data_IF_894126936276
#
_entry.id   IF_894126936276
#
_cell.length_a   1.000
_cell.length_b   1.000
_cell.length_c   1.000
_cell.angle_alpha   90.00
_cell.angle_beta   90.00
_cell.angle_gamma   90.00
#
_symmetry.space_group_name_H-M   'P 1'
#
loop_
_entity.id
_entity.type
_entity.pdbx_description
1 polymer ?
#
# COMPACT_ATOMS: atom_id res chain seq x y z
N UNK A 1 16.45 -23.40 14.75
CA UNK A 1 15.67 -22.15 15.40
C UNK A 1 14.34 -22.66 14.63
N UNK A 2 13.14 -22.44 14.57
CA UNK A 2 12.22 -22.40 13.83
C UNK A 2 12.47 -21.39 12.34
N UNK A 3 12.16 -21.42 11.33
CA UNK A 3 12.40 -20.25 10.53
C UNK A 3 11.35 -19.08 11.40
N UNK A 4 11.30 -18.05 11.96
CA UNK A 4 10.18 -16.97 12.61
C UNK A 4 9.80 -16.75 10.86
N UNK A 5 9.10 -16.51 10.42
CA UNK A 5 8.58 -16.00 8.90
C UNK A 5 9.31 -14.26 8.93
N UNK A 6 9.65 -13.70 8.03
CA UNK A 6 10.68 -12.43 8.22
C UNK A 6 9.23 -11.74 8.12
N UNK A 7 8.94 -10.75 8.99
CA UNK A 7 7.75 -10.13 9.33
C UNK A 7 6.60 -9.31 8.06
N UNK A 8 7.70 -8.94 7.11
CA UNK A 8 7.33 -8.56 5.78
C UNK A 8 6.55 -9.77 4.94
N UNK A 9 6.85 -10.95 5.03
CA UNK A 9 6.77 -12.14 4.41
C UNK A 9 5.33 -12.36 4.94
N UNK A 10 4.94 -12.07 6.50
CA UNK A 10 3.64 -12.26 7.22
C UNK A 10 2.66 -11.64 6.49
N UNK A 11 2.82 -10.65 6.34
CA UNK A 11 1.89 -9.34 5.78
C UNK A 11 1.60 -9.99 4.60
N UNK A 12 2.17 -10.29 3.42
CA UNK A 12 1.89 -11.00 2.22
C UNK A 12 0.63 -12.18 2.44
N UNK A 13 0.91 -12.99 3.67
CA UNK A 13 -0.41 -13.73 3.91
C UNK A 13 -1.43 -12.96 4.30
N UNK A 14 -1.56 -11.80 4.91
CA UNK A 14 -2.67 -10.99 5.23
C UNK A 14 -3.14 -9.83 4.22
N UNK A 15 -2.32 -9.84 3.14
CA UNK A 15 -2.68 -9.04 2.46
C UNK A 15 -4.30 -8.98 1.70
N UNK A 16 -4.95 -10.16 1.45
CA UNK A 16 -6.11 -10.06 1.08
C UNK A 16 -7.19 -9.63 2.12
N UNK A 17 -7.07 -9.53 3.23
CA UNK A 17 -7.61 -8.98 4.63
C UNK A 17 -7.45 -7.26 4.65
N UNK A 18 -6.25 -7.36 4.15
CA UNK A 18 -5.89 -5.40 4.52
C UNK A 18 -6.40 -5.17 3.01
N UNK A 19 -6.84 -5.59 1.85
CA UNK A 19 -7.44 -4.66 0.68
C UNK A 19 -8.75 -4.74 0.64
N UNK A 20 -9.28 -6.04 1.43
CA UNK A 20 -10.84 -5.66 2.26
C UNK A 20 -10.85 -4.34 3.03
N UNK A 21 -10.01 -4.23 4.17
CA UNK A 21 -10.53 -3.63 5.00
C UNK A 21 -10.13 -2.13 4.80
N UNK A 22 -9.00 -2.03 3.93
CA UNK A 22 -9.11 -0.31 3.09
C UNK A 22 -9.79 0.06 1.88
N UNK A 23 -10.63 -1.44 0.99
CA UNK A 23 -11.62 -0.95 0.37
C UNK A 23 -12.69 -0.61 1.22
N UNK A 24 -13.02 -0.98 2.31
CA UNK A 24 -13.87 -0.57 2.76
C UNK A 24 -13.84 0.64 3.44
N UNK A 25 -12.95 1.20 4.00
CA UNK A 25 -12.53 2.69 4.64
C UNK A 25 -12.22 3.52 3.08
N UNK A 26 -12.02 2.81 1.81
CA UNK A 26 -12.25 3.57 0.76
C UNK A 26 -13.54 4.14 0.32
N UNK A 27 -14.94 3.38 0.60
CA UNK A 27 -16.20 3.57 0.24
C UNK A 27 -16.89 4.16 1.43
N UNK A 28 -16.55 3.91 2.79
CA UNK A 28 -16.75 5.23 3.45
C UNK A 28 -16.55 6.69 3.39
N UNK A 29 -15.30 6.35 3.04
CA UNK A 29 -14.76 7.98 2.78
C UNK A 29 -15.50 8.70 1.40
N UNK A 30 -15.80 7.94 0.26
CA UNK A 30 -16.53 8.29 -0.73
C UNK A 30 -17.75 8.62 -1.12
N UNK A 31 -18.72 7.60 0.43
CA UNK A 31 -19.80 7.76 0.68
C UNK A 31 -20.05 8.91 1.20
N UNK A 32 -19.50 9.54 2.17
CA UNK A 32 -19.22 10.33 3.38
C UNK A 32 -18.66 11.55 2.50
N UNK A 33 -17.97 11.60 1.71
CA UNK A 33 -17.48 12.84 1.36
C UNK A 33 -16.74 12.73 -0.23
N UNK A 34 -16.21 13.93 -1.01
CA UNK A 34 -16.19 13.61 -2.38
C UNK A 34 -15.00 13.18 -2.96
N UNK A 35 -14.90 12.29 -3.81
CA UNK A 35 -14.04 11.33 -4.39
C UNK A 35 -13.57 12.17 -5.34
N UNK A 36 -12.29 11.88 -5.12
CA UNK A 36 -11.06 12.60 -6.29
C UNK A 36 -10.64 11.25 -6.82
N UNK A 37 -10.97 10.81 -8.31
CA UNK A 37 -10.46 9.89 -8.76
C UNK A 37 -8.82 9.92 -8.89
N UNK A 38 -8.13 11.31 -9.13
CA UNK A 38 -7.15 11.48 -9.58
C UNK A 38 -5.82 11.08 -8.46
N UNK A 39 -6.68 12.02 -7.51
CA UNK A 39 -5.75 11.91 -6.23
C UNK A 39 -5.89 9.79 -5.65
N UNK A 40 -6.64 8.68 -6.16
CA UNK A 40 -6.84 7.59 -5.74
C UNK A 40 -6.11 7.34 -6.67
N UNK A 41 -6.04 7.73 -8.05
CA UNK A 41 -4.99 6.59 -8.73
C UNK A 41 -3.56 7.12 -8.36
N UNK A 42 -3.09 7.67 -8.09
CA UNK A 42 -1.79 8.31 -8.14
C UNK A 42 -1.39 7.46 -6.76
N UNK A 43 -2.25 7.71 -5.29
CA UNK A 43 -2.24 7.18 -4.57
C UNK A 43 -2.11 5.25 -4.46
N UNK A 44 -2.95 5.13 -5.22
CA UNK A 44 -2.88 3.40 -5.85
C UNK A 44 -1.60 2.85 -6.28
N UNK A 45 -1.51 3.75 -7.45
CA UNK A 45 0.33 3.37 -7.69
C UNK A 45 1.25 3.21 -6.77
N UNK A 46 1.24 4.62 -5.78
CA UNK A 46 2.36 4.55 -5.52
C UNK A 46 2.34 3.42 -4.01
N UNK A 47 1.39 3.11 -3.60
CA UNK A 47 0.99 2.18 -2.88
C UNK A 47 1.68 0.68 -3.33
N UNK A 48 1.03 0.31 -4.75
CA UNK A 48 2.13 -0.81 -5.36
C UNK A 48 3.74 -0.51 -5.73
N UNK A 49 4.16 0.37 -5.76
CA UNK A 49 5.44 0.32 -5.66
C UNK A 49 6.01 0.60 -4.83
N UNK A 50 5.43 0.94 -3.72
CA UNK A 50 6.06 0.87 -2.06
C UNK A 50 6.11 -0.75 -1.91
N UNK A 51 4.72 -1.42 -1.70
CA UNK A 51 5.19 -2.37 -2.31
C UNK A 51 6.10 -3.45 -2.46
N UNK A 52 6.27 -3.24 -4.21
CA UNK A 52 7.48 -3.66 -4.69
C UNK A 52 8.88 -3.46 -4.19
N UNK A 53 9.24 -2.78 -4.25
CA UNK A 53 10.48 -2.23 -3.55
C UNK A 53 10.29 -2.78 -1.66
N UNK A 54 9.32 -2.83 -1.07
CA UNK A 54 9.65 -3.47 0.44
C UNK A 54 9.49 -5.12 0.56
N UNK A 55 8.90 -5.40 -1.01
CA UNK A 55 9.10 -7.03 -1.14
C UNK A 55 10.77 -7.42 -1.54
N UNK A 56 10.99 -6.30 -2.46
CA UNK A 56 12.80 -6.61 -2.90
C UNK A 56 13.45 -6.30 -1.34
N UNK A 57 13.37 -5.86 -0.41
CA UNK A 57 13.86 -5.15 0.99
C UNK A 57 13.68 -6.96 1.26
N UNK A 58 12.66 -7.20 1.45
CA UNK A 58 11.86 -8.15 2.17
C UNK A 58 13.03 -9.68 1.90
N UNK A 59 13.13 -9.34 0.22
CA UNK A 59 13.63 -10.67 -0.35
C UNK A 59 14.82 -10.74 -0.70
N UNK A 60 16.01 -9.93 0.10
CA UNK A 60 17.28 -9.44 0.82
C UNK A 60 18.24 -9.05 -0.67
N UNK A 61 17.28 -7.98 -1.21
CA UNK A 61 18.32 -7.10 -2.06
C UNK A 61 18.74 -5.97 -1.58
N UNK A 62 18.44 -5.56 0.06
CA UNK A 62 19.42 -4.62 0.35
C UNK A 62 18.50 -3.75 1.26
N UNK A 63 18.60 -2.81 2.52
CA UNK A 63 17.87 -2.12 2.58
C UNK A 63 18.05 -0.83 2.28
N UNK A 64 18.58 0.02 1.41
CA UNK A 64 18.04 0.73 0.75
C UNK A 64 16.64 0.68 -0.02
N UNK A 65 16.13 -0.86 -0.38
CA UNK A 65 14.69 -0.90 -0.63
C UNK A 65 13.73 -0.40 0.49
N UNK A 66 14.27 -0.77 1.75
CA UNK A 66 13.47 -0.57 3.05
C UNK A 66 13.22 1.04 3.12
N UNK A 67 14.71 1.81 2.80
CA UNK A 67 14.32 3.44 2.52
C UNK A 67 13.24 4.22 1.52
N UNK A 68 13.33 3.16 0.49
CA UNK A 68 12.61 3.66 -0.72
C UNK A 68 11.74 3.17 -0.48
N UNK A 69 10.95 2.31 0.09
CA UNK A 69 9.66 1.95 -0.12
C UNK A 69 8.95 2.53 1.03
N UNK A 70 9.43 2.92 2.47
CA UNK A 70 8.67 3.61 3.31
C UNK A 70 8.77 5.12 3.03
N UNK A 71 9.64 5.95 2.16
CA UNK A 71 9.55 7.21 1.78
C UNK A 71 8.74 7.16 0.76
N UNK A 72 8.30 6.42 -0.08
CA UNK A 72 6.79 6.76 -1.32
C UNK A 72 5.65 7.86 -0.10
N UNK A 73 5.17 7.00 0.48
CA UNK A 73 4.17 8.28 1.37
C UNK A 73 4.89 9.44 1.79
N UNK A 74 5.86 9.50 2.07
CA UNK A 74 5.99 10.77 2.34
C UNK A 74 6.39 12.20 1.12
N UNK A 75 6.79 11.18 -0.12
CA UNK A 75 7.00 11.66 -1.85
C UNK A 75 4.81 12.23 -1.86
N UNK A 76 4.28 10.77 -1.71
CA UNK A 76 3.07 11.00 -2.32
C UNK A 76 1.69 12.03 -1.85
N UNK A 77 2.28 12.46 -0.45
CA UNK A 77 2.26 13.74 0.27
C UNK A 77 2.57 14.99 0.02
N UNK A 78 3.83 15.18 -0.82
CA UNK A 78 4.27 16.57 -1.31
C UNK A 78 3.80 16.60 -2.51
N UNK A 79 3.17 15.74 -3.06
CA UNK A 79 2.41 16.13 -4.60
C UNK A 79 1.22 15.84 -4.41
N UNK A 80 0.35 15.84 -3.49
CA UNK A 80 -1.10 15.67 -3.26
C UNK A 80 -1.52 16.94 -2.55
N UNK A 81 -2.71 17.67 -3.47
CA UNK A 81 -3.38 19.09 -2.73
C UNK A 81 -4.42 18.16 -1.84
N UNK A 82 -3.30 18.72 -0.21
CA UNK A 82 -4.34 18.15 0.80
C UNK A 82 -5.07 19.23 1.11
N UNK A 83 -5.77 19.69 0.78
CA UNK A 83 -6.95 20.91 0.59
C UNK A 83 -7.79 20.33 1.65
N UNK A 84 -8.32 19.24 2.53
CA UNK A 84 -8.87 18.88 3.13
C UNK A 84 -8.85 16.83 3.86
N UNK A 85 -9.74 16.43 4.90
CA UNK A 85 -9.45 15.43 5.53
C UNK A 85 -9.61 13.98 4.36
N UNK A 86 -10.85 14.57 3.45
CA UNK A 86 -11.18 13.74 2.47
C UNK A 86 -10.02 13.65 1.49
N UNK A 87 -9.23 14.50 1.25
CA UNK A 87 -8.19 14.04 0.06
C UNK A 87 -6.96 13.48 0.83
N UNK A 88 -6.78 13.45 2.31
CA UNK A 88 -5.68 12.96 2.84
C UNK A 88 -6.46 11.44 2.95
N UNK A 89 -7.97 11.13 3.16
CA UNK A 89 -8.58 9.58 3.30
C UNK A 89 -8.47 8.86 2.19
N UNK A 90 -9.20 9.73 0.94
CA UNK A 90 -8.37 8.93 -0.35
C UNK A 90 -7.13 8.63 -0.80
N UNK A 91 -6.19 9.64 -0.09
CA UNK A 91 -4.70 9.40 -0.70
C UNK A 91 -4.26 8.02 0.39
N UNK A 92 -4.39 8.15 1.68
CA UNK A 92 -4.12 7.37 2.85
C UNK A 92 -4.65 5.52 2.42
N UNK A 93 -6.14 5.19 2.06
CA UNK A 93 -6.70 4.54 1.61
C UNK A 93 -6.30 3.74 0.15
N UNK A 94 -6.02 4.89 -0.79
CA UNK A 94 -5.72 4.21 -2.42
C UNK A 94 -4.44 3.49 -2.09
N UNK A 95 -3.63 4.57 -1.31
CA UNK A 95 -2.01 3.51 -0.70
C UNK A 95 -1.99 2.73 -0.40
N UNK A 96 -2.15 2.19 0.92
CA UNK A 96 -3.01 0.88 1.34
C UNK A 96 -3.50 0.05 0.61
N UNK A 97 -4.82 0.12 -0.17
CA UNK A 97 -4.77 -0.53 -1.02
C UNK A 97 -4.18 -1.25 -2.24
N UNK A 98 -4.12 -0.01 -2.45
CA UNK A 98 -2.69 -0.71 -3.94
C UNK A 98 -1.38 -1.69 -3.75
N UNK A 99 -0.78 -1.14 -2.10
CA UNK A 99 -0.17 -1.74 -1.78
C UNK A 99 -0.31 -3.10 -1.04
N UNK A 100 -1.60 -3.45 -0.33
CA UNK A 100 -2.43 -5.05 -0.25
C UNK A 100 -2.22 -5.39 -1.47
N UNK A 101 -3.06 -4.84 -2.30
CA UNK A 101 -2.93 -5.50 -4.03
C UNK A 101 -1.88 -5.77 -4.47
N UNK A 102 -1.11 -5.14 -4.28
CA UNK A 102 0.44 -5.65 -4.79
C UNK A 102 0.85 -6.92 -4.38
N UNK A 103 0.66 -6.92 -2.68
CA UNK A 103 0.93 -7.86 -1.89
C UNK A 103 0.36 -9.68 -1.97
N UNK A 104 -0.92 -9.48 -2.44
CA UNK A 104 -1.99 -10.37 -3.02
C UNK A 104 -1.06 -10.83 -4.24
N UNK A 105 -1.02 -10.07 -5.10
CA UNK A 105 -0.65 -10.38 -6.76
C UNK A 105 0.09 -11.26 -6.26
N UNK A 106 1.76 -10.67 -5.30
CA UNK A 106 2.76 -11.74 -5.33
C UNK A 106 2.73 -13.16 -4.51
N UNK A 107 1.45 -12.97 -3.41
CA UNK A 107 1.22 -14.04 -2.98
C UNK A 107 0.60 -15.46 -3.95
N UNK A 108 -0.27 -14.74 -5.01
CA UNK A 108 -0.87 -15.55 -5.86
C UNK A 108 0.27 -16.24 -7.15
N UNK A 109 1.25 -15.30 -7.49
CA UNK A 109 1.91 -15.92 -8.25
C UNK A 109 3.39 -16.94 -7.53
N UNK A 110 3.14 -16.74 -6.22
CA UNK A 110 4.16 -17.74 -5.51
C UNK A 110 3.83 -18.73 -5.19
N UNK A 111 2.75 -19.01 -4.50
CA UNK A 111 1.88 -20.37 -4.85
C UNK A 111 1.71 -20.82 -5.57
N UNK A 112 2.26 -20.40 -7.08
CA UNK A 112 2.20 -21.89 -8.02
C UNK A 112 3.47 -21.90 -8.24
#
# INVERSE_FOLDING_TARGET
>A
MKDQPHVGLSLVSKAPMGMLITALVAVIANVLLELNIITLGYAVVGGVVSAVLLLAYWLGKGGLFFILGVSLPLVLVLFTPLASITALLNLVSGFFFGFCAALFVYKLLANK
#
